data_IF_511228166572
#
_entry.id   IF_511228166572
#
_cell.length_a   1.000
_cell.length_b   1.000
_cell.length_c   1.000
_cell.angle_alpha   90.00
_cell.angle_beta   90.00
_cell.angle_gamma   90.00
#
_symmetry.space_group_name_H-M   'P 1'
#
loop_
_entity.id
_entity.type
_entity.pdbx_description
1 polymer ?
#
# COMPACT_ATOMS: atom_id res chain seq x y z
N UNK A 1 18.29 2.89 0.41
CA UNK A 1 17.58 4.45 0.13
C UNK A 1 16.39 3.96 0.57
N UNK A 2 15.63 5.36 0.62
CA UNK A 2 13.98 4.82 0.75
C UNK A 2 12.80 5.94 -0.23
N UNK A 3 12.18 5.14 -0.53
CA UNK A 3 11.34 5.74 -1.29
C UNK A 3 9.83 4.49 -1.33
N UNK A 4 8.64 5.26 -1.90
CA UNK A 4 7.51 4.06 -1.63
C UNK A 4 7.74 2.64 -2.16
N UNK A 5 8.49 2.56 -3.27
CA UNK A 5 8.65 1.09 -4.11
C UNK A 5 9.31 0.36 -3.33
N UNK A 6 10.78 0.92 -2.47
CA UNK A 6 11.93 0.54 -1.64
C UNK A 6 10.62 0.11 -0.48
N UNK A 7 10.00 0.56 0.34
CA UNK A 7 9.02 0.71 1.47
C UNK A 7 8.48 -1.12 0.74
N UNK A 8 7.69 -0.53 0.20
CA UNK A 8 6.56 -1.93 -0.49
C UNK A 8 7.54 -3.18 -0.99
N UNK A 9 8.44 -3.06 -1.24
CA UNK A 9 9.79 -4.49 -1.37
C UNK A 9 9.98 -4.87 -0.12
N UNK A 10 10.30 -3.82 0.86
CA UNK A 10 10.91 -4.40 2.34
C UNK A 10 9.26 -4.76 3.15
N UNK A 11 8.46 -4.63 2.67
CA UNK A 11 7.52 -4.55 3.59
C UNK A 11 6.65 -6.49 3.30
N UNK A 12 7.17 -6.40 1.94
CA UNK A 12 6.77 -7.57 1.28
C UNK A 12 7.93 -8.74 1.86
N UNK A 13 9.25 -8.23 1.68
CA UNK A 13 10.35 -9.23 1.53
C UNK A 13 10.13 -9.68 3.51
N UNK A 14 9.92 -8.67 4.15
CA UNK A 14 9.14 -9.38 5.54
C UNK A 14 8.05 -9.99 5.74
N UNK A 15 6.67 -9.96 5.02
CA UNK A 15 6.12 -10.82 4.81
C UNK A 15 6.15 -12.22 4.57
N UNK A 16 7.35 -12.46 3.83
CA UNK A 16 7.09 -13.52 2.99
C UNK A 16 8.38 -14.37 3.46
N UNK A 17 9.06 -13.51 4.72
CA UNK A 17 9.53 -13.96 5.90
C UNK A 17 8.76 -15.28 6.71
N UNK A 18 8.07 -14.40 7.11
CA UNK A 18 6.74 -15.08 7.66
C UNK A 18 5.85 -16.11 7.38
N UNK A 19 5.47 -16.05 6.50
CA UNK A 19 4.68 -16.45 5.13
C UNK A 19 4.78 -16.73 4.35
N UNK A 20 4.48 -18.27 3.95
CA UNK A 20 5.09 -18.74 2.03
C UNK A 20 3.82 -18.04 1.53
N UNK A 21 4.33 -17.28 0.84
CA UNK A 21 3.32 -16.67 -0.46
C UNK A 21 3.97 -17.48 -1.83
N UNK A 22 2.77 -17.97 -2.65
CA UNK A 22 3.08 -18.76 -3.71
C UNK A 22 3.20 -17.77 -4.77
N UNK A 23 2.23 -16.93 -4.51
CA UNK A 23 1.99 -15.62 -5.68
C UNK A 23 1.99 -14.27 -4.90
N UNK A 24 2.38 -13.22 -5.36
CA UNK A 24 2.52 -11.99 -5.71
C UNK A 24 1.84 -11.30 -6.75
N UNK A 25 0.31 -10.90 -6.83
CA UNK A 25 -0.73 -10.62 -7.67
C UNK A 25 -1.45 -9.70 -7.14
N UNK A 26 -2.23 -8.90 -8.15
CA UNK A 26 -3.10 -8.30 -7.81
C UNK A 26 -4.84 -9.23 -7.66
N UNK A 27 -5.03 -10.08 -8.47
CA UNK A 27 -5.60 -11.17 -8.78
C UNK A 27 -5.87 -12.51 -7.38
N UNK A 28 -7.00 -13.18 -7.61
CA UNK A 28 -7.30 -14.38 -6.56
C UNK A 28 -6.03 -15.47 -7.18
N UNK A 29 -6.03 -16.16 -6.24
CA UNK A 29 -5.36 -17.34 -6.87
C UNK A 29 -5.95 -18.42 -7.54
N UNK A 30 -5.15 -18.96 -8.41
CA UNK A 30 -5.92 -19.66 -9.49
C UNK A 30 -5.93 -21.56 -8.70
N UNK A 31 -4.91 -21.48 -8.35
CA UNK A 31 -4.67 -22.89 -7.48
C UNK A 31 -5.28 -22.86 -6.38
N UNK A 32 -5.87 -24.19 -5.68
CA UNK A 32 -6.25 -24.89 -4.87
C UNK A 32 -5.02 -24.91 -3.77
N UNK A 33 -4.94 -24.54 -2.04
CA UNK A 33 -4.55 -24.19 -1.56
C UNK A 33 -3.87 -26.01 -0.79
N UNK A 34 -2.44 -25.81 -0.73
CA UNK A 34 -1.51 -27.35 -0.43
C UNK A 34 -0.27 -26.84 0.71
N UNK A 35 -0.71 -27.34 1.17
CA UNK A 35 0.35 -27.87 2.63
C UNK A 35 1.32 -28.60 2.27
N UNK A 36 2.10 -27.91 1.28
CA UNK A 36 3.44 -28.63 0.18
C UNK A 36 4.67 -29.37 1.38
N UNK A 37 4.43 -30.43 1.69
CA UNK A 37 5.53 -31.14 2.87
C UNK A 37 6.69 -30.19 2.49
N UNK A 38 7.46 -29.72 3.17
CA UNK A 38 8.96 -28.89 2.71
C UNK A 38 8.60 -27.18 3.51
N UNK A 39 7.73 -27.05 3.87
CA UNK A 39 8.07 -25.61 4.46
C UNK A 39 8.00 -25.85 6.02
N UNK A 40 9.33 -25.83 6.36
CA UNK A 40 10.02 -26.15 7.78
C UNK A 40 9.90 -25.07 8.29
N UNK A 41 9.46 -25.42 9.95
CA UNK A 41 8.88 -23.83 11.07
C UNK A 41 8.24 -22.71 10.18
N UNK A 42 7.43 -22.90 9.19
CA UNK A 42 6.24 -21.93 8.65
C UNK A 42 5.36 -22.22 8.88
N UNK A 43 4.51 -21.39 9.78
CA UNK A 43 3.18 -21.48 10.88
C UNK A 43 2.19 -21.62 9.83
N UNK A 44 1.91 -20.89 8.58
CA UNK A 44 0.80 -21.24 7.68
C UNK A 44 1.19 -20.39 6.13
N UNK A 45 0.77 -21.39 5.48
CA UNK A 45 1.51 -20.87 3.81
C UNK A 45 0.03 -20.27 3.18
N UNK A 46 0.19 -19.07 2.41
CA UNK A 46 -0.66 -18.51 1.34
C UNK A 46 -0.60 -18.71 -0.07
N UNK A 47 -1.80 -18.65 -0.75
CA UNK A 47 -2.42 -18.75 -2.36
C UNK A 47 -1.21 -17.20 -2.68
N UNK A 48 -1.71 -16.30 -2.69
CA UNK A 48 -1.46 -14.90 -3.17
C UNK A 48 -1.93 -14.14 -2.10
N UNK A 49 -0.39 -12.94 -1.97
CA UNK A 49 -0.47 -12.18 -1.48
C UNK A 49 -0.83 -11.01 -2.73
N UNK A 50 -1.81 -9.97 -2.33
CA UNK A 50 -2.51 -9.09 -2.80
C UNK A 50 -2.44 -7.58 -2.25
N UNK A 51 -1.68 -6.87 -3.06
CA UNK A 51 -1.00 -5.53 -2.51
C UNK A 51 -1.98 -4.37 -2.94
N UNK A 52 -2.42 -3.59 -2.13
CA UNK A 52 -3.89 -3.01 -2.63
C UNK A 52 -3.14 -1.33 -2.77
N UNK A 53 -3.13 -0.59 -3.32
CA UNK A 53 -2.94 1.09 -3.95
C UNK A 53 -2.61 1.43 -2.20
N UNK A 54 -1.49 2.06 -2.44
CA UNK A 54 -1.79 3.10 -0.93
C UNK A 54 -2.10 4.02 -0.77
N UNK A 55 -3.07 4.41 0.64
CA UNK A 55 -4.12 5.15 0.20
C UNK A 55 -3.47 6.61 1.58
N UNK A 56 -4.53 7.82 1.75
CA UNK A 56 -3.87 8.70 2.38
C UNK A 56 -2.68 9.22 2.28
N UNK A 57 -1.69 8.85 0.76
CA UNK A 57 -0.08 9.09 1.23
C UNK A 57 -0.03 10.33 1.14
N UNK A 58 0.37 11.22 1.77
CA UNK A 58 0.99 12.75 2.06
C UNK A 58 2.00 12.95 2.39
N UNK A 59 3.12 13.72 2.22
CA UNK A 59 4.55 14.19 2.35
C UNK A 59 4.84 15.25 3.31
N UNK A 60 5.76 15.94 3.88
CA UNK A 60 5.88 16.85 4.55
C UNK A 60 7.35 16.88 4.93
N UNK A 61 7.27 18.28 4.55
CA UNK A 61 9.10 18.63 5.13
C UNK A 61 9.22 18.97 6.66
N UNK A 62 10.40 18.31 7.02
CA UNK A 62 10.66 18.37 8.47
C UNK A 62 11.76 19.21 8.79
N UNK A 63 11.99 19.79 10.15
CA UNK A 63 13.24 20.23 10.35
C UNK A 63 14.52 20.41 10.05
N UNK A 64 15.41 20.63 9.68
CA UNK A 64 16.64 19.80 9.08
C UNK A 64 16.14 19.20 6.99
N UNK A 65 15.50 19.81 6.08
CA UNK A 65 15.51 19.42 5.05
C UNK A 65 15.31 17.80 4.82
N UNK A 66 14.73 17.10 5.73
CA UNK A 66 14.36 15.92 5.49
C UNK A 66 12.42 15.88 4.73
N UNK A 67 12.29 14.69 4.40
CA UNK A 67 11.17 14.61 3.66
C UNK A 67 10.75 13.51 4.56
N UNK A 68 9.48 13.35 4.58
CA UNK A 68 8.67 12.34 5.43
C UNK A 68 7.34 12.29 4.85
N UNK A 69 6.93 11.23 4.37
CA UNK A 69 5.79 10.37 3.69
C UNK A 69 5.16 9.80 4.94
N UNK A 70 3.83 9.82 4.62
CA UNK A 70 2.89 9.24 5.18
C UNK A 70 1.87 8.39 4.45
N UNK A 71 1.72 7.41 4.86
CA UNK A 71 0.04 6.84 4.22
C UNK A 71 0.21 5.38 4.80
N UNK A 72 -1.25 4.31 4.01
CA UNK A 72 -1.28 3.61 4.52
C UNK A 72 -1.81 2.44 3.64
N UNK A 73 -0.57 1.29 3.81
CA UNK A 73 -0.49 0.01 3.63
C UNK A 73 -1.33 -0.99 3.74
N UNK A 74 -2.28 -1.85 2.41
CA UNK A 74 -3.27 -2.09 2.90
C UNK A 74 -2.76 -3.47 2.09
N UNK A 75 -3.04 -4.93 2.51
CA UNK A 75 -2.37 -6.24 2.18
C UNK A 75 -3.95 -7.31 2.82
N UNK A 76 -3.93 -8.19 1.65
CA UNK A 76 -4.73 -9.62 1.71
C UNK A 76 -3.91 -10.54 1.27
N UNK A 77 -3.76 -11.37 2.20
CA UNK A 77 -3.27 -13.03 1.85
C UNK A 77 -4.50 -13.85 2.13
N UNK A 78 -4.57 -14.22 0.52
CA UNK A 78 -6.13 -14.93 0.44
C UNK A 78 -5.38 -16.59 -0.10
N UNK A 79 -5.93 -17.64 0.06
CA UNK A 79 -6.01 -18.55 0.28
C UNK A 79 -7.19 -19.26 -0.30
N UNK A 80 -7.09 -20.69 -0.93
CA UNK A 80 -8.45 -21.17 -1.87
C UNK A 80 -8.71 -22.81 -1.60
N UNK A 81 -9.83 -22.93 -1.01
CA UNK A 81 -9.98 -24.33 -0.42
C UNK A 81 -10.99 -24.97 -1.30
N UNK A 82 -11.00 -26.23 -1.85
CA UNK A 82 -11.63 -26.97 -2.05
C UNK A 82 -13.79 -26.60 -2.03
N UNK A 83 -14.74 -26.84 -3.32
CA UNK A 83 -15.62 -26.22 -3.04
C UNK A 83 -16.69 -27.39 -1.59
N UNK A 84 -15.87 -28.45 -1.23
CA UNK A 84 -16.23 -29.64 -0.80
C UNK A 84 -16.75 -29.37 0.16
N UNK A 85 -15.43 -28.54 1.29
CA UNK A 85 -14.89 -28.07 2.35
C UNK A 85 -15.85 -27.39 3.33
N UNK A 86 -16.99 -28.17 4.62
CA UNK A 86 -17.74 -27.07 4.88
C UNK A 86 -17.72 -25.41 5.73
N UNK A 87 -18.02 -24.47 5.74
CA UNK A 87 -17.74 -23.57 6.40
C UNK A 87 -17.27 -23.80 7.98
N UNK A 88 -17.53 -24.60 8.63
CA UNK A 88 -16.56 -25.33 9.53
C UNK A 88 -15.47 -25.54 9.67
N UNK A 89 -15.04 -26.43 8.68
CA UNK A 89 -13.74 -27.06 8.40
C UNK A 89 -12.71 -25.78 7.95
N UNK A 90 -13.21 -24.42 7.17
CA UNK A 90 -12.67 -23.43 7.36
C UNK A 90 -11.29 -23.47 8.15
N UNK A 91 -10.06 -23.08 8.47
CA UNK A 91 -9.22 -23.05 9.33
C UNK A 91 -9.37 -21.32 10.32
N UNK A 92 -10.66 -20.56 10.12
CA UNK A 92 -10.66 -19.19 10.08
C UNK A 92 -10.05 -19.02 11.56
N UNK A 93 -9.99 -19.64 12.45
CA UNK A 93 -9.45 -19.46 14.15
C UNK A 93 -7.84 -19.44 13.87
N UNK A 94 -7.28 -19.97 12.58
CA UNK A 94 -5.85 -20.46 12.56
C UNK A 94 -5.04 -19.06 11.72
N UNK A 95 -6.37 -18.37 11.05
CA UNK A 95 -6.13 -17.60 10.35
C UNK A 95 -6.41 -15.75 10.91
N UNK A 96 -7.20 -16.06 11.64
CA UNK A 96 -7.29 -14.90 12.63
C UNK A 96 -6.26 -14.68 13.55
N UNK A 97 -5.53 -15.79 14.15
CA UNK A 97 -4.14 -16.20 14.86
C UNK A 97 -2.90 -15.47 14.04
N UNK A 98 -3.40 -16.23 12.84
CA UNK A 98 -2.04 -15.62 11.82
C UNK A 98 -2.24 -13.85 11.66
N UNK A 99 -2.79 -13.34 11.32
CA UNK A 99 -3.61 -11.66 11.19
C UNK A 99 -3.13 -11.32 12.12
N UNK A 100 -3.44 -11.79 13.69
CA UNK A 100 -2.91 -10.98 14.95
C UNK A 100 -1.62 -11.15 15.06
N UNK A 101 -0.77 -12.13 14.99
CA UNK A 101 0.63 -12.68 15.00
C UNK A 101 1.12 -11.66 14.01
N UNK A 102 1.04 -11.37 12.85
CA UNK A 102 1.64 -10.13 11.77
C UNK A 102 1.40 -8.63 12.46
N UNK A 103 0.91 -8.62 12.76
CA UNK A 103 -0.30 -7.21 13.67
C UNK A 103 0.62 -7.17 14.57
N UNK A 104 1.11 -7.83 15.52
CA UNK A 104 2.03 -7.58 16.98
C UNK A 104 3.12 -7.50 16.63
N UNK A 105 3.62 -8.55 15.36
CA UNK A 105 5.45 -8.97 15.07
C UNK A 105 5.83 -7.37 14.41
N UNK A 106 4.77 -6.76 13.44
CA UNK A 106 5.01 -5.82 12.85
C UNK A 106 5.96 -4.76 14.09
N UNK A 107 4.77 -4.45 15.07
CA UNK A 107 4.70 -3.28 16.07
C UNK A 107 6.15 -3.90 17.37
N UNK A 108 6.93 -5.12 16.87
CA UNK A 108 7.95 -5.69 17.70
C UNK A 108 9.30 -5.54 16.83
N UNK A 109 8.79 -5.35 15.73
CA UNK A 109 10.07 -6.37 14.62
C UNK A 109 9.88 -5.07 13.37
N UNK A 110 10.37 -3.33 13.41
CA UNK A 110 9.79 -3.05 12.22
C UNK A 110 10.37 -3.49 11.09
N UNK A 111 9.69 -3.63 9.65
CA UNK A 111 9.35 -4.18 8.89
C UNK A 111 10.70 -3.58 7.91
N UNK A 112 11.15 -2.26 7.83
CA UNK A 112 12.33 -1.04 7.36
C UNK A 112 13.07 -0.89 8.33
N UNK A 113 14.21 -0.11 8.23
CA UNK A 113 14.79 0.71 9.12
C UNK A 113 14.30 2.08 8.13
N UNK A 114 13.61 2.57 7.72
CA UNK A 114 13.02 3.58 7.18
C UNK A 114 11.66 4.11 7.74
N UNK A 115 11.52 2.96 8.14
CA UNK A 115 10.11 3.54 9.09
C UNK A 115 10.41 3.84 10.31
N UNK A 116 9.20 5.10 10.73
CA UNK A 116 10.17 5.90 11.73
C UNK A 116 8.73 5.73 12.70
N UNK A 117 7.69 5.16 12.06
CA UNK A 117 6.10 4.89 13.01
C UNK A 117 5.30 3.94 12.27
N UNK A 118 4.85 2.84 12.95
CA UNK A 118 3.95 2.23 11.85
C UNK A 118 2.80 1.40 13.42
N UNK A 119 1.86 2.24 12.91
CA UNK A 119 0.83 1.51 13.84
C UNK A 119 -0.37 0.62 12.81
N UNK A 120 -1.30 -0.40 13.65
CA UNK A 120 -2.47 -0.83 12.69
C UNK A 120 -3.79 -0.18 12.89
N UNK A 121 -4.02 -0.49 11.44
CA UNK A 121 -5.54 0.39 11.33
C UNK A 121 -6.53 -1.07 11.54
N UNK A 122 -7.77 -0.90 12.56
CA UNK A 122 -8.18 -1.79 12.49
C UNK A 122 -8.98 -2.31 11.50
N UNK A 123 -9.31 -3.59 11.31
CA UNK A 123 -10.22 -4.73 9.99
C UNK A 123 -11.41 -4.79 10.30
N UNK A 124 -12.73 -4.49 10.02
CA UNK A 124 -13.69 -4.81 10.84
C UNK A 124 -13.92 -6.53 10.54
N UNK A 125 -13.70 -6.89 9.23
CA UNK A 125 -13.37 -8.21 9.29
C UNK A 125 -11.92 -8.64 8.62
N UNK A 126 -11.39 -8.96 9.76
CA UNK A 126 -9.81 -9.73 8.94
C UNK A 126 -9.60 -10.85 8.40
N UNK A 127 -10.87 -12.06 8.85
CA UNK A 127 -10.75 -12.62 7.96
C UNK A 127 -11.95 -12.83 7.16
N UNK A 128 -12.31 -13.12 6.34
CA UNK A 128 -13.30 -13.27 4.98
C UNK A 128 -13.70 -14.24 4.31
N UNK A 129 -14.74 -15.19 4.95
CA UNK A 129 -14.46 -16.64 3.76
C UNK A 129 -15.61 -16.11 2.35
N UNK A 130 -15.63 -16.24 1.61
CA UNK A 130 -16.68 -16.21 0.29
C UNK A 130 -16.44 -17.31 -0.52
N UNK A 131 -17.58 -17.61 -1.28
CA UNK A 131 -17.42 -18.07 -2.20
C UNK A 131 -16.27 -17.50 -3.96
N UNK A 132 -16.09 -18.04 -4.83
CA UNK A 132 -15.25 -17.83 -5.87
C UNK A 132 -16.36 -17.28 -6.76
N UNK A 133 -17.19 -18.06 -6.80
CA UNK A 133 -19.01 -18.25 -7.50
C UNK A 133 -18.79 -18.19 -9.17
N UNK A 134 -17.54 -19.31 -9.38
CA UNK A 134 -16.99 -19.72 -10.79
C UNK A 134 -17.54 -21.31 -10.78
N UNK A 135 -17.51 -22.10 -11.83
CA UNK A 135 -18.07 -23.51 -11.70
C UNK A 135 -17.27 -24.50 -10.70
N UNK A 136 -16.72 -24.16 -10.13
CA UNK A 136 -15.96 -25.32 -9.23
C UNK A 136 -16.89 -24.53 -7.77
N UNK A 137 -16.85 -23.24 -7.81
CA UNK A 137 -17.39 -22.83 -6.54
C UNK A 137 -16.93 -22.62 -5.64
N UNK A 138 -15.25 -22.90 -5.96
CA UNK A 138 -14.41 -22.91 -4.16
C UNK A 138 -14.49 -22.24 -3.07
N UNK A 139 -14.13 -21.88 -2.13
CA UNK A 139 -13.72 -21.39 -1.05
C UNK A 139 -12.47 -20.47 -1.30
N UNK A 140 -12.73 -19.03 -0.66
CA UNK A 140 -11.62 -17.81 -1.11
C UNK A 140 -11.51 -17.41 0.28
N UNK A 141 -10.85 -17.71 1.03
CA UNK A 141 -10.58 -17.06 2.91
C UNK A 141 -9.70 -15.92 2.90
N UNK A 142 -9.73 -14.61 2.52
CA UNK A 142 -8.90 -13.68 2.48
C UNK A 142 -8.70 -13.10 3.66
N UNK A 143 -7.50 -12.78 4.22
CA UNK A 143 -7.01 -12.41 5.60
C UNK A 143 -6.55 -11.14 5.28
N UNK A 144 -7.23 -10.49 5.59
CA UNK A 144 -6.66 -8.66 5.48
C UNK A 144 -6.33 -7.72 6.57
N UNK A 145 -5.32 -6.53 6.44
CA UNK A 145 -4.15 -6.04 7.70
C UNK A 145 -3.63 -5.16 6.89
N UNK A 146 -3.55 -3.93 7.80
CA UNK A 146 -3.56 -2.89 7.16
C UNK A 146 -2.17 -1.91 7.98
N UNK A 147 -1.12 -1.14 7.44
CA UNK A 147 -0.20 -0.61 8.21
C UNK A 147 -0.30 1.21 7.93
N UNK A 148 -0.27 1.70 9.09
CA UNK A 148 -0.24 2.95 8.88
C UNK A 148 1.18 3.32 8.71
N UNK A 149 1.73 3.13 8.22
CA UNK A 149 3.52 3.78 8.15
C UNK A 149 3.40 5.40 7.81
N UNK A 150 4.32 6.16 8.58
CA UNK A 150 5.29 7.30 8.35
C UNK A 150 6.84 6.70 7.88
N UNK A 151 7.37 7.42 7.01
CA UNK A 151 8.56 6.65 7.04
C UNK A 151 9.99 8.18 6.34
N UNK A 152 10.56 7.38 6.44
CA UNK A 152 11.86 9.10 5.81
C UNK A 152 11.96 8.72 4.35
N UNK A 153 12.14 9.73 3.40
CA UNK A 153 12.17 9.98 2.29
C UNK A 153 13.51 10.09 2.00
N UNK A 154 14.42 9.18 0.89
CA UNK A 154 15.96 9.45 0.58
C UNK A 154 16.24 9.27 -0.38
N UNK A 155 15.00 9.01 -1.70
CA UNK A 155 15.69 8.78 -3.02
C UNK A 155 13.76 9.31 -3.46
N UNK A 156 13.98 10.44 -4.85
CA UNK A 156 12.92 10.08 -6.02
C UNK A 156 13.17 9.09 -6.40
N UNK A 157 11.45 8.38 -6.53
CA UNK A 157 11.09 7.46 -7.39
C UNK A 157 11.16 7.91 -9.03
N UNK A 158 12.18 8.13 -9.85
CA UNK A 158 11.94 8.19 -10.92
C UNK A 158 12.20 7.65 -12.08
N UNK A 159 10.77 6.95 -12.40
CA UNK A 159 10.64 6.11 -13.99
C UNK A 159 11.05 6.92 -14.65
N UNK A 160 12.30 6.18 -15.75
CA UNK A 160 12.92 6.50 -17.24
C UNK A 160 11.08 6.59 -17.89
N UNK A 161 10.24 6.02 -17.75
CA UNK A 161 9.43 5.88 -18.02
C UNK A 161 8.06 7.09 -18.12
N UNK A 162 8.00 7.79 -16.76
CA UNK A 162 7.81 9.22 -17.01
C UNK A 162 8.19 10.47 -17.70
N UNK A 163 9.01 10.31 -18.01
CA UNK A 163 10.11 11.20 -18.92
C UNK A 163 10.17 10.66 -20.34
N UNK A 164 9.75 9.44 -20.76
CA UNK A 164 10.01 8.87 -21.62
C UNK A 164 8.03 9.03 -22.13
N UNK A 165 7.68 10.01 -22.42
CA UNK A 165 6.48 10.59 -22.93
C UNK A 165 6.81 9.99 -24.35
N UNK A 166 6.24 8.91 -25.18
CA UNK A 166 5.91 9.31 -26.68
C UNK A 166 5.49 10.26 -27.66
N UNK A 167 4.11 10.85 -26.45
CA UNK A 167 3.37 12.11 -27.36
C UNK A 167 3.78 13.50 -27.11
N UNK A 168 4.96 13.43 -26.30
CA UNK A 168 5.58 14.82 -26.72
C UNK A 168 6.02 15.07 -27.87
N UNK A 169 5.01 15.97 -28.48
CA UNK A 169 5.69 15.79 -30.24
C UNK A 169 7.11 17.37 -30.30
N UNK A 170 7.88 16.58 -30.86
CA UNK A 170 9.18 17.41 -31.01
C UNK A 170 9.12 18.55 -31.21
N UNK A 171 9.81 19.69 -30.48
CA UNK A 171 9.28 20.63 -30.35
C UNK A 171 8.60 21.42 -29.33
N UNK A 172 7.98 20.88 -28.31
CA UNK A 172 7.21 21.37 -27.04
C UNK A 172 8.42 22.68 -26.15
N UNK A 173 8.26 23.09 -26.68
CA UNK A 173 9.04 24.36 -25.83
C UNK A 173 8.33 25.47 -24.69
N UNK A 174 8.41 25.21 -23.40
CA UNK A 174 7.77 25.47 -22.20
C UNK A 174 7.66 26.56 -21.82
N UNK A 175 7.51 27.74 -22.77
CA UNK A 175 7.22 29.06 -22.93
C UNK A 175 7.41 29.78 -21.56
N UNK A 176 6.25 29.44 -20.54
CA UNK A 176 5.88 29.82 -19.75
C UNK A 176 5.15 29.18 -19.12
N UNK A 177 5.22 28.93 -17.60
CA UNK A 177 4.46 28.62 -16.66
C UNK A 177 3.79 29.00 -16.18
N UNK A 178 2.19 29.26 -15.92
CA UNK A 178 1.77 30.44 -14.90
C UNK A 178 1.01 29.45 -13.73
N UNK A 179 1.28 29.45 -12.18
CA UNK A 179 0.80 29.17 -11.47
C UNK A 179 0.09 30.12 -10.19
N UNK A 180 -1.04 29.68 -10.02
CA UNK A 180 -2.20 30.23 -9.65
C UNK A 180 -2.24 29.66 -7.79
N UNK A 181 -1.61 30.47 -7.10
CA UNK A 181 -1.59 30.12 -5.70
C UNK A 181 -2.82 30.64 -4.89
N UNK A 182 -3.83 30.02 -4.60
CA UNK A 182 -4.88 31.02 -3.58
C UNK A 182 -4.50 30.33 -2.18
N UNK A 183 -4.09 31.66 -1.39
CA UNK A 183 -4.30 31.01 0.09
C UNK A 183 -5.58 31.30 0.83
N UNK A 184 -5.82 30.63 1.69
CA UNK A 184 -6.91 31.00 2.39
C UNK A 184 -6.63 31.54 3.65
N UNK A 185 -7.60 32.93 4.16
CA UNK A 185 -7.70 33.62 5.31
C UNK A 185 -8.17 33.15 6.27
N UNK A 186 -7.23 32.86 7.22
CA UNK A 186 -8.08 32.54 8.55
C UNK A 186 -8.56 34.14 9.13
N UNK A 187 -10.62 33.48 9.15
CA UNK A 187 -10.96 34.85 9.22
C UNK A 187 -10.97 35.68 10.30
N UNK A 188 -11.21 37.05 10.44
CA UNK A 188 -11.40 37.69 11.26
C UNK A 188 -12.91 38.34 10.56
N UNK A 189 -14.12 37.37 10.49
CA UNK A 189 -15.16 38.01 10.49
C UNK A 189 -15.63 38.58 8.92
N UNK A 190 -16.42 37.91 8.12
CA UNK A 190 -17.34 37.98 7.06
C UNK A 190 -17.09 38.46 6.28
N UNK A 191 -17.57 36.98 4.93
CA UNK A 191 -18.31 37.32 4.15
C UNK A 191 -17.99 35.10 3.25
N UNK A 192 -19.09 34.32 2.84
CA UNK A 192 -18.70 33.26 1.85
C UNK A 192 -18.31 33.56 0.71
N UNK A 193 -17.78 33.10 -0.11
CA UNK A 193 -17.07 33.46 -1.24
C UNK A 193 -16.07 34.31 -1.61
N UNK A 194 -15.43 34.69 -0.83
CA UNK A 194 -14.28 35.69 -1.33
C UNK A 194 -13.29 34.98 -1.17
N UNK A 195 -12.56 35.09 -2.43
CA UNK A 195 -11.10 34.53 -2.69
C UNK A 195 -9.95 35.95 -3.22
N UNK A 196 -9.34 36.09 -2.37
CA UNK A 196 -8.31 37.16 -3.17
C UNK A 196 -7.03 36.32 -4.00
N UNK A 197 -7.01 36.94 -5.25
CA UNK A 197 -6.48 36.32 -6.11
C UNK A 197 -4.61 37.20 -5.87
N UNK A 198 -3.87 36.55 -4.56
CA UNK A 198 -2.63 37.19 -4.33
C UNK A 198 -1.49 37.07 -4.77
N UNK A 199 -1.02 36.23 -5.98
CA UNK A 199 0.28 36.13 -7.19
C UNK A 199 -0.22 35.49 -8.08
N UNK A 200 0.24 35.65 -9.67
CA UNK A 200 0.68 35.18 -10.36
C UNK A 200 2.09 35.26 -10.56
N UNK A 201 2.64 33.68 -10.61
CA UNK A 201 3.91 33.40 -10.47
C UNK A 201 4.18 32.94 -12.10
N UNK A 202 4.56 33.86 -12.76
CA UNK A 202 5.22 33.45 -14.68
C UNK A 202 6.86 32.93 -14.49
N UNK A 203 6.59 31.90 -14.43
CA UNK A 203 8.43 31.05 -14.79
C UNK A 203 8.34 31.48 -16.43
N UNK A 204 9.45 31.93 -16.64
CA UNK A 204 9.81 31.90 -18.15
C UNK A 204 10.64 31.19 -18.74
N UNK A 205 10.88 30.40 -19.65
CA UNK A 205 12.47 30.06 -20.00
C UNK A 205 13.05 30.74 -20.59
N UNK A 206 14.44 30.95 -19.60
CA UNK A 206 15.56 31.93 -20.88
C UNK A 206 15.95 31.21 -21.63
N UNK A 207 16.31 31.59 -22.65
CA UNK A 207 16.77 31.69 -23.87
C UNK A 207 18.27 31.51 -23.92
#
# INVERSE_FOLDING_TARGET
MSNIKSLRTDLRNWLSSLIRIDKVDLDSPVGLYSDVAGAGNRLLAANTLIEFPVENLSYSKENNRAVVGSGVFRYSLTYRYAEELSLHDLPISELESLVESIQALALINSPSRSIRNLTIEAVEYPVNPRRDGEEADDWLVSCNFSFNITFTVTELCLSEDFFNNPDIPSGFTLNSLTLKVNKSEIPVTTKPGTFVEDSNITIQNPN
#
